data_IF_206212253896
#
_entry.id   IF_206212253896
#
_cell.length_a   1.000
_cell.length_b   1.000
_cell.length_c   1.000
_cell.angle_alpha   90.00
_cell.angle_beta   90.00
_cell.angle_gamma   90.00
#
_symmetry.space_group_name_H-M   'P 1'
#
loop_
_entity.id
_entity.type
_entity.pdbx_description
1 polymer ?
#
# COMPACT_ATOMS: atom_id res chain seq x y z
N UNK A 1 13.99 -2.41 2.13
CA UNK A 1 13.71 -1.55 2.99
C UNK A 1 12.29 -1.04 3.29
N UNK A 2 11.47 -1.36 2.22
CA UNK A 2 10.13 -0.77 2.24
C UNK A 2 9.49 -1.91 3.25
N UNK A 3 9.55 -3.19 3.45
CA UNK A 3 9.16 -4.26 3.73
C UNK A 3 8.63 -4.01 4.95
N UNK A 4 10.19 -3.79 5.58
CA UNK A 4 10.37 -3.99 7.03
C UNK A 4 10.16 -2.15 7.84
N UNK A 5 10.01 -1.36 7.74
CA UNK A 5 9.96 -0.22 7.91
C UNK A 5 8.25 0.16 8.59
N UNK A 6 7.45 -0.92 7.63
CA UNK A 6 5.72 -0.37 7.67
C UNK A 6 5.27 -1.22 9.14
N UNK A 7 5.87 -2.41 9.53
CA UNK A 7 5.67 -3.18 10.37
C UNK A 7 6.26 -3.61 11.42
N UNK A 8 7.54 -2.84 11.91
CA UNK A 8 8.65 -2.38 12.49
C UNK A 8 9.68 -3.63 12.83
N UNK A 9 9.75 -4.49 11.61
CA UNK A 9 10.22 -5.69 11.56
C UNK A 9 11.78 -5.52 11.40
N UNK A 10 12.46 -6.35 12.20
CA UNK A 10 14.49 -6.29 11.85
C UNK A 10 14.52 -6.69 10.22
N UNK A 11 15.24 -5.40 10.34
CA UNK A 11 16.45 -5.43 8.77
C UNK A 11 17.84 -5.56 8.95
N UNK A 12 17.98 -6.45 7.74
CA UNK A 12 19.67 -7.03 8.03
C UNK A 12 19.95 -6.74 6.27
N UNK A 13 20.32 -5.40 5.90
CA UNK A 13 20.88 -5.26 4.69
C UNK A 13 21.86 -5.72 4.41
N UNK A 14 22.40 -6.61 3.55
CA UNK A 14 23.46 -6.98 2.69
C UNK A 14 24.17 -6.16 1.96
N UNK A 15 25.27 -5.34 1.46
CA UNK A 15 25.93 -4.65 0.35
C UNK A 15 26.51 -5.65 -0.14
N UNK A 16 27.26 -5.56 -1.39
CA UNK A 16 28.21 -6.46 -1.85
C UNK A 16 29.58 -5.73 -1.41
N UNK A 17 29.62 -4.37 -1.21
CA UNK A 17 30.73 -3.83 -0.86
C UNK A 17 30.65 -3.04 0.65
N UNK A 18 30.21 -2.55 1.42
CA UNK A 18 30.06 -1.64 2.40
C UNK A 18 29.70 -3.06 3.71
N UNK A 19 29.98 -2.07 5.22
CA UNK A 19 29.31 -2.73 6.10
C UNK A 19 28.06 -2.29 6.16
N UNK A 20 27.42 -3.80 6.67
CA UNK A 20 25.61 -3.79 6.90
C UNK A 20 25.24 -2.74 7.78
N UNK A 21 24.89 -1.54 7.39
CA UNK A 21 24.13 -0.81 8.19
C UNK A 21 22.77 -1.24 8.31
N UNK A 22 22.76 -1.33 10.38
CA UNK A 22 21.60 -2.01 10.75
C UNK A 22 20.49 -1.01 11.55
N UNK A 23 19.14 -0.62 11.03
CA UNK A 23 18.71 0.07 11.33
C UNK A 23 17.87 -0.58 12.52
N UNK A 24 17.83 -0.60 13.90
CA UNK A 24 16.96 -1.45 14.77
C UNK A 24 15.84 -1.05 14.89
N UNK A 25 14.23 -0.39 14.52
CA UNK A 25 13.27 -0.04 14.44
C UNK A 25 13.20 1.19 13.08
N UNK A 26 12.93 0.41 12.50
CA UNK A 26 12.67 1.67 10.74
C UNK A 26 11.25 1.82 11.12
N UNK A 27 10.82 3.03 11.04
CA UNK A 27 9.30 3.77 11.05
C UNK A 27 9.41 4.32 9.58
N UNK A 28 8.62 4.13 8.56
CA UNK A 28 8.12 4.62 7.50
C UNK A 28 6.86 4.63 6.94
N UNK A 29 6.49 6.13 6.82
CA UNK A 29 5.52 6.54 6.59
C UNK A 29 5.37 6.94 4.96
N UNK A 30 4.56 6.36 4.24
CA UNK A 30 4.77 6.95 3.01
C UNK A 30 3.33 7.32 2.53
N UNK A 31 3.41 8.55 1.65
CA UNK A 31 2.12 9.29 1.32
C UNK A 31 2.76 9.62 -0.49
N UNK A 32 1.79 9.11 -1.25
CA UNK A 32 2.20 9.25 -2.77
C UNK A 32 1.46 9.19 -3.32
N UNK A 33 1.11 10.76 -4.43
CA UNK A 33 0.19 11.42 -5.15
C UNK A 33 0.97 10.77 -6.66
N UNK A 34 0.44 9.79 -6.84
CA UNK A 34 0.84 9.09 -8.01
C UNK A 34 0.04 9.03 -9.55
N UNK A 35 0.04 9.09 -10.69
CA UNK A 35 -0.77 9.23 -11.88
C UNK A 35 -0.84 7.79 -11.99
N UNK A 36 -2.22 7.37 -12.25
CA UNK A 36 -2.69 5.61 -12.25
C UNK A 36 -1.58 5.01 -12.95
N UNK A 37 -1.23 5.41 -13.93
CA UNK A 37 -0.17 4.88 -15.22
C UNK A 37 1.35 4.24 -14.58
N UNK A 38 1.68 5.08 -13.50
CA UNK A 38 2.41 4.41 -12.39
C UNK A 38 2.09 3.70 -12.15
N UNK A 39 1.03 3.14 -11.87
CA UNK A 39 0.89 1.89 -10.46
C UNK A 39 0.70 0.83 -11.96
N UNK A 40 0.23 0.73 -13.14
CA UNK A 40 0.27 -0.06 -14.17
C UNK A 40 1.67 -0.42 -14.50
N UNK A 41 2.55 0.27 -14.38
CA UNK A 41 4.21 0.20 -14.63
C UNK A 41 4.56 -0.49 -13.57
N UNK A 42 3.83 -0.01 -12.48
CA UNK A 42 4.51 -1.08 -10.82
C UNK A 42 4.13 -2.18 -11.48
N UNK A 43 2.96 -2.25 -11.04
CA UNK A 43 2.66 -3.71 -11.41
C UNK A 43 2.92 -4.84 -12.73
N UNK A 44 3.45 -3.69 -13.67
CA UNK A 44 4.10 -4.86 -14.83
C UNK A 44 5.46 -5.05 -14.73
N UNK A 45 6.18 -4.54 -13.18
CA UNK A 45 7.69 -5.06 -13.09
C UNK A 45 7.55 -6.53 -12.84
N UNK A 46 8.68 -7.37 -13.09
CA UNK A 46 8.77 -8.80 -12.78
C UNK A 46 9.30 -8.60 -10.97
N UNK A 47 8.34 -9.81 -10.58
CA UNK A 47 9.11 -9.65 -9.14
C UNK A 47 8.35 -8.71 -8.00
N UNK A 48 7.40 -7.49 -8.53
CA UNK A 48 7.29 -7.23 -7.61
C UNK A 48 5.81 -7.35 -7.01
N UNK A 49 5.29 -7.95 -7.64
CA UNK A 49 3.52 -8.62 -6.90
C UNK A 49 4.40 -9.31 -5.41
N UNK A 50 5.10 -9.77 -5.60
CA UNK A 50 6.02 -10.52 -4.15
C UNK A 50 6.72 -9.89 -3.29
N UNK A 51 6.62 -8.70 -3.67
CA UNK A 51 7.49 -7.95 -2.94
C UNK A 51 6.34 -7.21 -1.47
N UNK A 52 5.12 -7.48 -1.42
CA UNK A 52 4.62 -7.44 -0.44
C UNK A 52 3.99 -5.59 0.13
N UNK A 53 4.50 -5.00 -0.94
CA UNK A 53 4.30 -3.44 -0.72
C UNK A 53 3.43 -3.08 -0.94
N UNK A 54 2.32 -3.09 -1.69
CA UNK A 54 1.42 -2.64 -2.24
C UNK A 54 0.21 -3.24 -1.60
N UNK A 55 0.46 -4.37 -1.03
CA UNK A 55 -0.53 -5.24 0.18
C UNK A 55 -0.59 -4.74 0.88
N UNK A 56 0.40 -3.25 1.45
CA UNK A 56 0.34 -2.87 3.22
C UNK A 56 0.04 -1.29 2.56
N UNK A 57 -0.52 -0.70 1.31
CA UNK A 57 -0.44 0.36 1.00
C UNK A 57 -1.75 1.02 0.96
N UNK A 58 -2.55 1.80 1.69
CA UNK A 58 -3.88 2.13 1.45
C UNK A 58 -4.11 3.32 0.10
N UNK A 59 -5.56 2.79 -0.86
CA UNK A 59 -5.50 3.15 -2.21
C UNK A 59 -6.07 4.15 -1.69
N UNK A 60 -6.28 5.44 -2.55
CA UNK A 60 -7.27 6.50 -2.40
C UNK A 60 -7.41 6.82 -4.24
N UNK A 61 -8.39 6.53 -5.05
CA UNK A 61 -8.53 6.61 -6.13
C UNK A 61 -9.41 7.41 -6.61
N UNK A 62 -9.68 8.61 -6.16
CA UNK A 62 -10.89 9.70 -5.84
C UNK A 62 -10.92 9.86 -7.13
N UNK A 63 -12.55 10.36 -7.61
CA UNK A 63 -13.19 10.90 -8.90
C UNK A 63 -12.60 11.88 -9.53
N UNK A 64 -12.49 12.00 -10.81
CA UNK A 64 -11.66 12.97 -11.74
C UNK A 64 -12.39 14.18 -11.54
N UNK A 65 -12.24 14.93 -10.88
CA UNK A 65 -12.66 16.58 -10.80
C UNK A 65 -12.46 17.41 -11.97
N UNK A 66 -11.72 17.05 -13.07
CA UNK A 66 -11.10 17.58 -14.35
C UNK A 66 -12.68 17.95 -14.61
N UNK A 67 -12.88 19.65 -15.00
CA UNK A 67 -14.05 20.06 -15.82
C UNK A 67 -14.98 20.21 -14.67
N UNK A 68 -15.18 19.52 -13.52
CA UNK A 68 -16.33 19.89 -12.22
C UNK A 68 -15.96 20.57 -11.09
N UNK A 69 -14.35 20.88 -10.84
CA UNK A 69 -14.11 21.20 -9.82
C UNK A 69 -14.62 22.37 -9.82
N UNK A 70 -15.02 22.81 -7.85
CA UNK A 70 -15.24 24.12 -7.81
C UNK A 70 -14.20 25.34 -7.95
N UNK A 71 -14.65 26.19 -8.72
CA UNK A 71 -13.56 27.09 -9.07
C UNK A 71 -13.78 28.21 -7.47
N UNK A 72 -12.69 28.65 -7.17
CA UNK A 72 -12.76 29.48 -5.95
C UNK A 72 -13.13 28.55 -5.01
N UNK A 73 -13.05 28.07 -4.15
CA UNK A 73 -13.51 27.11 -3.15
C UNK A 73 -13.17 28.02 -1.84
N UNK A 74 -14.36 28.14 -1.02
CA UNK A 74 -14.10 28.89 0.09
C UNK A 74 -12.63 28.67 1.06
N UNK A 75 -11.95 29.50 1.63
CA UNK A 75 -11.07 29.35 2.54
C UNK A 75 -11.54 28.74 3.51
N UNK A 76 -10.37 27.84 4.16
CA UNK A 76 -10.41 26.45 5.64
C UNK A 76 -10.97 27.91 6.44
N UNK A 77 -12.18 28.04 7.23
CA UNK A 77 -12.76 28.67 8.06
C UNK A 77 -11.33 28.90 8.92
N UNK A 78 -10.97 30.38 9.40
CA UNK A 78 -9.81 30.15 10.28
C UNK A 78 -10.09 29.83 11.99
N UNK A 79 -10.78 29.57 12.28
CA UNK A 79 -11.32 28.45 13.74
C UNK A 79 -10.96 27.32 13.74
N UNK A 80 -11.32 26.56 12.08
CA UNK A 80 -10.77 25.23 12.06
C UNK A 80 -8.87 25.11 11.80
N UNK A 81 -8.59 26.17 10.70
CA UNK A 81 -7.47 25.99 11.10
C UNK A 81 -6.26 26.29 11.92
N UNK A 82 -6.99 26.93 13.00
CA UNK A 82 -6.62 27.39 14.28
C UNK A 82 -5.90 26.08 15.25
N UNK A 83 -7.72 25.48 15.32
CA UNK A 83 -7.64 24.34 16.22
C UNK A 83 -6.84 23.25 15.56
N UNK A 84 -6.72 23.22 14.23
CA UNK A 84 -5.95 22.00 13.64
C UNK A 84 -4.55 22.33 13.87
N UNK A 85 -3.55 22.93 13.35
CA UNK A 85 -2.70 23.68 14.21
C UNK A 85 -2.12 23.62 16.05
N UNK A 86 -3.09 23.77 16.93
CA UNK A 86 -3.31 23.51 18.06
C UNK A 86 -3.07 22.14 18.21
N UNK A 87 -4.06 21.25 18.20
CA UNK A 87 -3.77 20.01 17.95
C UNK A 87 -2.37 19.31 17.70
N UNK A 88 -1.80 19.61 16.00
CA UNK A 88 -1.04 19.02 15.58
C UNK A 88 0.41 19.33 16.64
N UNK A 89 0.68 20.44 16.82
CA UNK A 89 1.47 21.39 18.17
C UNK A 89 1.37 20.33 19.36
N UNK A 90 0.34 20.32 19.80
CA UNK A 90 0.07 19.19 20.83
C UNK A 90 0.31 17.79 21.02
N UNK A 91 0.48 17.43 19.94
CA UNK A 91 0.72 15.86 19.56
C UNK A 91 1.99 15.59 19.34
N UNK A 92 2.89 16.72 18.48
CA UNK A 92 4.16 16.70 18.20
C UNK A 92 4.91 16.82 19.16
N UNK A 93 4.46 17.90 20.01
CA UNK A 93 5.11 18.27 21.33
C UNK A 93 5.37 17.20 22.38
N UNK A 94 4.07 16.46 22.49
CA UNK A 94 3.69 15.78 23.62
C UNK A 94 4.41 14.06 23.02
N UNK A 95 4.75 14.32 22.02
CA UNK A 95 5.94 13.18 21.85
C UNK A 95 7.10 13.10 21.30
N UNK A 96 7.86 14.08 21.32
CA UNK A 96 8.95 14.61 20.56
C UNK A 96 10.20 14.10 21.44
N UNK A 97 9.91 13.93 22.90
CA UNK A 97 10.66 13.11 23.59
C UNK A 97 10.68 11.52 23.69
N UNK A 98 9.77 11.09 23.30
CA UNK A 98 8.96 9.60 23.38
C UNK A 98 9.76 9.01 22.78
N UNK A 99 10.92 7.78 23.02
CA UNK A 99 11.17 7.23 22.02
C UNK A 99 11.30 5.42 21.97
N UNK A 100 10.14 5.13 22.91
CA UNK A 100 9.81 3.36 23.20
C UNK A 100 8.24 3.16 22.76
N UNK A 101 7.65 2.28 22.09
CA UNK A 101 6.81 2.03 21.67
C UNK A 101 5.59 2.81 22.58
N UNK A 102 4.74 2.81 22.41
CA UNK A 102 3.93 2.99 23.33
C UNK A 102 2.84 1.73 23.41
N UNK A 103 1.90 1.03 24.06
CA UNK A 103 1.47 -0.13 23.99
C UNK A 103 -0.23 0.12 24.70
N UNK A 104 -1.37 0.44 23.68
CA UNK A 104 -2.45 1.20 23.98
C UNK A 104 -3.60 -0.21 23.69
N UNK A 105 -4.00 -0.17 24.67
CA UNK A 105 -5.01 -1.46 24.71
C UNK A 105 -6.51 -1.22 24.26
N UNK A 106 -7.11 -2.23 23.39
CA UNK A 106 -8.34 -2.15 23.27
C UNK A 106 -9.26 -2.59 24.61
N UNK A 107 -10.37 -1.47 24.62
CA UNK A 107 -11.58 -2.24 25.16
C UNK A 107 -12.38 -3.67 25.16
N UNK A 108 -12.64 -5.11 25.76
CA UNK A 108 -13.27 -5.40 25.36
C UNK A 108 -14.19 -5.60 24.18
N UNK A 109 -15.36 -4.74 24.23
CA UNK A 109 -16.19 -4.39 23.50
C UNK A 109 -15.23 -4.10 22.09
N UNK A 110 -14.32 -3.01 22.04
CA UNK A 110 -13.14 -2.77 20.72
C UNK A 110 -12.69 -4.01 20.18
N UNK A 111 -12.10 -5.00 21.23
CA UNK A 111 -11.35 -6.20 20.69
C UNK A 111 -13.09 -7.41 19.98
N UNK A 112 -13.98 -7.11 20.70
CA UNK A 112 -15.10 -7.73 20.12
C UNK A 112 -15.42 -7.36 18.59
N UNK A 113 -15.65 -5.84 18.31
CA UNK A 113 -15.84 -5.21 16.88
C UNK A 113 -14.43 -5.44 16.16
N UNK A 114 -13.25 -5.91 16.38
CA UNK A 114 -12.00 -6.16 15.36
C UNK A 114 -12.49 -7.64 15.35
N UNK A 115 -13.01 -8.91 16.09
CA UNK A 115 -13.50 -9.89 15.78
C UNK A 115 -14.41 -10.03 14.65
N UNK A 116 -15.51 -9.20 14.92
CA UNK A 116 -16.35 -9.18 14.28
C UNK A 116 -16.31 -8.46 12.48
N UNK A 117 -15.15 -7.71 12.52
CA UNK A 117 -14.48 -7.35 11.20
C UNK A 117 -13.95 -8.70 10.77
N UNK A 118 -12.73 -9.42 11.36
CA UNK A 118 -12.44 -10.13 11.14
C UNK A 118 -13.02 -11.54 10.11
N UNK A 119 -14.12 -11.73 11.11
CA UNK A 119 -15.13 -12.95 10.14
C UNK A 119 -16.07 -12.61 9.37
N UNK A 120 -16.10 -11.01 8.74
CA UNK A 120 -17.15 -10.44 7.47
C UNK A 120 -15.73 -10.41 6.87
N UNK A 121 -14.45 -10.58 7.01
CA UNK A 121 -13.53 -10.20 5.60
C UNK A 121 -13.16 -11.64 5.38
N UNK A 122 -13.08 -12.75 6.29
CA UNK A 122 -12.86 -13.89 6.03
C UNK A 122 -13.30 -14.98 4.76
N UNK A 123 -15.18 -14.59 4.45
CA UNK A 123 -15.19 -15.59 3.55
C UNK A 123 -15.02 -14.39 1.96
N UNK A 124 -14.77 -12.90 1.97
CA UNK A 124 -14.42 -12.10 1.41
C UNK A 124 -12.84 -13.02 0.49
N UNK A 125 -12.21 -12.97 1.32
CA UNK A 125 -10.88 -13.62 0.95
C UNK A 125 -10.49 -15.02 0.17
N UNK A 126 -11.80 -15.67 0.64
CA UNK A 126 -12.16 -17.46 -0.09
C UNK A 126 -12.01 -17.30 -1.87
N UNK A 127 -11.48 -18.16 -2.41
CA UNK A 127 -11.64 -18.31 -3.93
C UNK A 127 -13.36 -17.96 -4.57
N UNK A 128 -12.95 -17.30 -5.06
CA UNK A 128 -14.81 -16.47 -5.72
C UNK A 128 -15.18 -15.49 -4.79
N UNK A 129 -14.63 -15.27 -3.81
CA UNK A 129 -14.94 -14.39 -3.07
C UNK A 129 -14.54 -12.81 -3.51
N UNK A 130 -15.49 -11.61 -2.86
CA UNK A 130 -15.36 -10.21 -3.78
C UNK A 130 -13.76 -9.48 -3.57
N UNK A 131 -12.58 -10.44 -2.29
CA UNK A 131 -11.45 -9.96 -2.48
C UNK A 131 -10.52 -11.28 -2.61
N UNK A 132 -11.22 -12.43 -3.49
CA UNK A 132 -9.92 -13.52 -4.08
C UNK A 132 -9.11 -13.31 -4.61
N UNK A 133 -8.83 -12.26 -5.57
CA UNK A 133 -8.12 -11.65 -6.70
C UNK A 133 -6.82 -10.93 -5.86
N UNK A 134 -6.98 -10.27 -4.72
CA UNK A 134 -6.43 -8.99 -3.52
C UNK A 134 -6.14 -9.92 -2.43
N UNK A 135 -6.24 -11.21 -2.74
CA UNK A 135 -5.39 -11.83 -0.96
C UNK A 135 -4.85 -11.56 -0.43
N UNK A 136 -3.53 -10.88 -0.87
CA UNK A 136 -2.54 -10.49 -0.17
C UNK A 136 -2.95 -8.70 0.28
N UNK A 137 -3.54 -8.09 -0.09
CA UNK A 137 -3.84 -6.64 0.70
C UNK A 137 -5.56 -7.15 1.72
N UNK A 138 -6.03 -7.73 1.04
CA UNK A 138 -7.48 -7.97 2.12
C UNK A 138 -6.78 -8.60 3.39
N UNK A 139 -5.99 -9.25 3.29
CA UNK A 139 -5.37 -10.12 4.38
C UNK A 139 -4.52 -9.31 5.71
N UNK A 140 -5.02 -8.07 5.23
CA UNK A 140 -3.78 -6.58 5.77
C UNK A 140 -4.60 -5.81 6.25
N UNK A 141 -5.98 -5.93 5.68
CA UNK A 141 -7.10 -5.07 5.62
C UNK A 141 -7.56 -4.66 7.53
N UNK A 142 -7.76 -5.94 7.89
CA UNK A 142 -8.03 -5.66 9.51
C UNK A 142 -6.97 -4.82 10.65
N UNK A 143 -5.78 -5.32 10.42
CA UNK A 143 -4.94 -4.71 10.86
C UNK A 143 -4.42 -3.06 10.54
N UNK A 144 -4.94 -2.91 8.87
CA UNK A 144 -4.91 -1.45 8.40
C UNK A 144 -6.24 -0.66 9.33
N UNK A 145 -7.17 -1.10 9.70
CA UNK A 145 -8.45 -0.33 10.68
C UNK A 145 -8.27 -0.13 11.86
N UNK A 146 -7.47 -1.47 12.51
CA UNK A 146 -6.88 -1.15 13.64
C UNK A 146 -5.77 -0.06 14.13
N UNK A 147 -5.10 0.10 12.88
CA UNK A 147 -3.95 1.20 13.67
C UNK A 147 -4.75 2.67 12.83
N UNK A 148 -5.71 2.55 11.76
CA UNK A 148 -6.57 3.68 11.26
C UNK A 148 -7.37 4.18 13.18
N UNK A 149 -8.07 3.38 13.56
CA UNK A 149 -8.64 3.27 15.08
C UNK A 149 -7.46 3.82 16.18
N UNK A 150 -6.26 3.60 16.40
CA UNK A 150 -5.16 3.94 17.00
C UNK A 150 -5.03 5.51 16.87
N UNK A 151 -4.86 5.88 15.47
CA UNK A 151 -4.65 7.39 15.06
C UNK A 151 -5.69 8.19 15.43
N UNK A 152 -7.05 7.64 14.87
CA UNK A 152 -8.40 8.42 15.25
C UNK A 152 -8.11 8.29 16.75
N UNK A 153 -7.97 7.52 17.50
CA UNK A 153 -7.73 7.88 18.99
C UNK A 153 -6.79 8.63 19.73
N UNK A 154 -5.74 8.53 19.41
CA UNK A 154 -4.59 9.33 19.58
C UNK A 154 -4.91 10.87 19.00
N UNK A 155 -5.75 11.13 17.92
CA UNK A 155 -6.19 12.50 17.55
C UNK A 155 -7.13 13.11 18.38
N UNK A 156 -8.19 12.57 19.02
CA UNK A 156 -9.06 12.71 20.24
C UNK A 156 -8.59 12.75 21.28
N UNK A 157 -7.27 12.07 21.70
CA UNK A 157 -7.27 11.94 23.11
C UNK A 157 -5.34 12.51 23.15
N UNK A 158 -5.33 13.70 22.87
CA UNK A 158 -3.79 14.03 22.42
C UNK A 158 -3.31 14.36 23.25
N UNK A 159 -2.94 14.00 24.69
CA UNK A 159 -2.05 14.28 25.49
C UNK A 159 -2.22 13.17 26.43
N UNK A 160 -2.79 11.92 26.51
CA UNK A 160 -2.91 10.81 27.33
C UNK A 160 -3.72 9.85 26.29
N UNK A 161 -4.11 10.30 25.23
CA UNK A 161 -4.54 8.81 24.64
C UNK A 161 -4.09 7.81 24.43
N UNK A 162 -2.38 7.00 24.62
CA UNK A 162 -1.90 6.10 25.02
C UNK A 162 -1.80 5.72 26.01
N UNK A 163 -2.25 6.13 27.20
CA UNK A 163 -2.72 5.72 28.16
C UNK A 163 -4.26 5.24 28.39
N UNK A 164 -5.40 5.32 27.72
CA UNK A 164 -6.15 5.21 27.11
C UNK A 164 -6.86 4.12 26.12
N UNK A 165 -7.67 3.42 27.08
CA UNK A 165 -8.05 2.11 25.87
C UNK A 165 -9.33 2.48 24.52
N UNK A 166 -8.58 1.68 23.09
CA UNK A 166 -9.60 2.51 22.48
C UNK A 166 -10.33 1.52 22.45
N UNK A 167 -12.30 2.62 22.24
CA UNK A 167 -13.33 1.93 22.76
C UNK A 167 -14.02 1.79 20.99
N UNK A 168 -15.16 1.02 20.77
CA UNK A 168 -15.86 -0.17 19.85
C UNK A 168 -16.15 1.17 18.55
N UNK A 169 -16.38 2.23 19.46
CA UNK A 169 -16.75 3.20 18.31
C UNK A 169 -15.57 4.01 17.58
N UNK A 170 -14.83 4.03 18.38
CA UNK A 170 -13.64 4.61 17.40
C UNK A 170 -12.92 3.35 16.25
N UNK A 171 -13.18 1.99 16.72
CA UNK A 171 -12.91 0.86 15.34
C UNK A 171 -14.04 1.38 14.87
N UNK A 172 -15.29 1.30 14.85
CA UNK A 172 -16.61 1.49 13.36
C UNK A 172 -15.83 2.36 12.81
N UNK A 173 -15.75 3.54 13.41
CA UNK A 173 -15.57 4.66 12.40
C UNK A 173 -14.18 4.40 11.50
N UNK A 174 -13.05 3.91 11.97
CA UNK A 174 -11.98 3.47 11.54
C UNK A 174 -12.50 2.21 10.28
N UNK A 175 -13.15 1.31 10.71
CA UNK A 175 -14.12 0.65 9.58
C UNK A 175 -14.73 1.22 8.23
N UNK A 176 -15.19 2.47 9.24
CA UNK A 176 -15.92 3.02 8.02
C UNK A 176 -14.74 3.55 6.93
N UNK A 177 -13.35 4.45 7.20
CA UNK A 177 -12.53 4.72 6.32
C UNK A 177 -12.11 3.30 5.70
N UNK A 178 -11.93 2.13 6.21
CA UNK A 178 -11.71 0.74 5.59
C UNK A 178 -12.06 0.41 4.41
N UNK A 179 -13.35 0.82 4.66
CA UNK A 179 -14.65 0.41 3.58
C UNK A 179 -14.05 1.45 2.29
N UNK A 180 -13.96 2.47 2.92
CA UNK A 180 -13.44 3.37 1.46
C UNK A 180 -11.65 3.03 0.76
N UNK A 181 -11.10 2.61 1.60
CA UNK A 181 -9.76 2.15 1.11
C UNK A 181 -10.03 0.81 0.37
N UNK A 182 -10.62 -0.30 0.58
CA UNK A 182 -11.21 -0.98 0.29
C UNK A 182 -11.53 -1.40 -1.08
N UNK A 183 -12.79 0.05 -1.41
CA UNK A 183 -13.25 -0.22 -2.32
C UNK A 183 -11.97 0.59 -3.23
N UNK A 184 -11.64 1.24 -3.12
CA UNK A 184 -10.13 1.89 -4.03
C UNK A 184 -9.20 0.56 -4.12
N UNK A 185 -9.33 -0.08 -3.18
CA UNK A 185 -7.64 -1.16 -3.55
C UNK A 185 -8.80 -1.82 -4.51
N UNK A 186 -9.68 -1.81 -4.10
CA UNK A 186 -10.66 -3.15 -5.50
C UNK A 186 -10.50 -2.42 -7.16
N UNK A 187 -10.29 -0.94 -6.95
CA UNK A 187 -10.26 -0.35 -8.28
C UNK A 187 -9.03 -0.11 -8.85
N UNK A 188 -8.51 0.40 -7.84
CA UNK A 188 -6.86 0.11 -8.73
C UNK A 188 -6.14 -1.39 -8.77
N UNK A 189 -6.19 -1.97 -8.09
CA UNK A 189 -5.84 -3.65 -8.56
C UNK A 189 -6.86 -3.91 -9.71
N UNK A 190 -8.30 -4.01 -9.97
CA UNK A 190 -8.13 -3.72 -10.83
C UNK A 190 -7.89 -3.18 -12.22
N UNK A 191 -7.97 -2.14 -12.27
CA UNK A 191 -6.84 -0.94 -13.04
C UNK A 191 -5.41 -2.02 -13.41
N UNK A 192 -4.74 -1.95 -12.30
CA UNK A 192 -3.64 -2.89 -12.48
C UNK A 192 -3.54 -4.27 -12.87
N UNK A 193 -5.11 -5.08 -12.70
CA UNK A 193 -5.39 -6.40 -13.61
C UNK A 193 -6.08 -6.56 -14.37
N UNK A 194 -5.86 -4.83 -15.32
CA UNK A 194 -6.39 -4.82 -16.56
C UNK A 194 -5.96 -5.30 -17.32
N UNK A 195 -5.75 -6.36 -18.00
CA UNK A 195 -5.45 -7.00 -18.95
C UNK A 195 -3.93 -6.76 -19.84
N UNK A 196 -2.93 -7.74 -19.34
CA UNK A 196 -1.87 -8.14 -20.05
C UNK A 196 -1.70 -8.68 -21.27
N UNK A 197 -2.66 -9.17 -21.54
CA UNK A 197 -3.06 -10.22 -22.88
C UNK A 197 -2.03 -9.41 -23.88
N UNK A 198 -2.49 -8.35 -23.94
CA UNK A 198 -2.62 -7.43 -25.05
C UNK A 198 -1.33 -7.16 -25.18
N UNK A 199 -0.65 -7.16 -24.28
CA UNK A 199 0.80 -6.14 -24.15
C UNK A 199 1.31 -7.10 -23.94
N UNK A 200 1.71 -8.24 -23.44
CA UNK A 200 2.70 -9.67 -24.12
C UNK A 200 2.57 -9.71 -25.46
N UNK A 201 1.69 -10.09 -25.95
CA UNK A 201 1.36 -10.72 -27.49
C UNK A 201 1.96 -9.40 -28.02
N UNK A 202 1.96 -7.79 -27.98
CA UNK A 202 3.04 -7.20 -28.57
C UNK A 202 4.49 -7.12 -28.28
N UNK A 203 4.86 -7.42 -27.36
CA UNK A 203 6.07 -7.66 -26.50
C UNK A 203 6.59 -8.96 -26.83
N UNK A 204 5.68 -10.27 -27.35
CA UNK A 204 6.18 -11.49 -28.02
C UNK A 204 6.59 -11.08 -29.93
N UNK A 205 5.52 -10.35 -30.08
CA UNK A 205 5.30 -10.28 -31.66
C UNK A 205 7.13 -9.25 -32.02
N UNK A 206 6.97 -8.60 -31.27
CA UNK A 206 8.67 -7.73 -30.99
C UNK A 206 9.71 -8.27 -30.98
N UNK A 207 9.72 -9.30 -30.10
CA UNK A 207 10.62 -10.34 -29.79
C UNK A 207 11.46 -9.69 -28.49
N UNK A 208 10.29 -9.22 -27.87
CA UNK A 208 10.73 -8.65 -26.46
C UNK A 208 10.80 -10.09 -25.59
N UNK A 209 10.17 -10.72 -25.10
CA UNK A 209 9.60 -11.63 -24.94
C UNK A 209 9.22 -12.87 -25.63
N UNK A 210 9.30 -13.95 -25.02
CA UNK A 210 9.14 -15.80 -25.57
C UNK A 210 8.49 -16.46 -25.09
N UNK A 211 7.56 -16.65 -25.01
CA UNK A 211 6.58 -17.97 -24.36
C UNK A 211 7.46 -19.10 -24.10
N UNK A 212 7.61 -19.84 -23.34
CA UNK A 212 8.34 -21.13 -23.36
C UNK A 212 7.54 -22.20 -22.94
N UNK A 213 7.25 -23.10 -23.91
CA UNK A 213 6.34 -24.40 -23.36
C UNK A 213 6.55 -24.52 -21.84
N UNK A 214 5.63 -24.96 -21.04
CA UNK A 214 5.55 -25.20 -19.74
C UNK A 214 6.08 -26.77 -19.59
N UNK A 215 6.52 -26.88 -18.74
CA UNK A 215 7.06 -28.71 -18.75
C UNK A 215 5.73 -29.45 -18.36
N UNK A 216 5.71 -30.81 -19.36
CA UNK A 216 4.54 -31.78 -19.31
C UNK A 216 4.28 -31.93 -17.83
N UNK A 217 2.77 -32.18 -17.53
CA UNK A 217 1.75 -31.87 -16.49
C UNK A 217 2.17 -33.29 -15.52
N UNK A 218 2.86 -32.97 -14.15
CA UNK A 218 2.74 -33.60 -13.38
C UNK A 218 1.06 -34.71 -13.52
N UNK A 219 1.46 -36.09 -13.41
CA UNK A 219 0.53 -36.80 -13.47
C UNK A 219 -0.28 -36.86 -11.96
N UNK A 220 0.07 -35.83 -10.87
CA UNK A 220 -0.87 -35.32 -9.76
C UNK A 220 -1.61 -34.29 -10.02
N UNK A 221 -2.76 -34.22 -9.94
CA UNK A 221 -3.75 -33.10 -10.13
C UNK A 221 -3.49 -32.13 -9.33
N UNK A 222 -3.52 -30.50 -9.63
CA UNK A 222 -2.63 -29.28 -9.27
C UNK A 222 -3.06 -28.27 -9.98
N UNK A 223 -3.02 -27.32 -10.08
CA UNK A 223 -3.33 -25.97 -10.68
C UNK A 223 -1.96 -26.29 -11.39
N UNK A 224 -2.14 -25.34 -12.93
CA UNK A 224 -1.35 -25.43 -14.14
C UNK A 224 -0.42 -24.57 -13.29
N UNK A 225 1.03 -25.15 -13.52
CA UNK A 225 2.07 -23.92 -13.35
C UNK A 225 1.75 -22.58 -14.31
N UNK A 226 2.15 -21.74 -13.88
CA UNK A 226 2.49 -20.10 -14.33
C UNK A 226 3.12 -20.12 -15.90
N UNK A 227 2.67 -19.49 -16.78
CA UNK A 227 3.23 -19.87 -18.27
C UNK A 227 4.92 -19.06 -17.90
N UNK A 228 6.08 -19.24 -18.78
CA UNK A 228 7.13 -19.24 -18.18
C UNK A 228 7.47 -18.40 -19.56
N UNK A 229 8.30 -17.01 -19.34
CA UNK A 229 8.50 -16.44 -20.43
C UNK A 229 10.31 -16.06 -20.54
N UNK A 230 10.96 -16.08 -21.73
CA UNK A 230 12.43 -15.99 -21.96
C UNK A 230 12.10 -14.20 -22.01
N UNK A 231 12.80 -13.31 -21.19
CA UNK A 231 13.28 -11.84 -21.86
C UNK A 231 14.47 -11.76 -22.45
N UNK A 232 14.26 -11.02 -23.82
CA UNK A 232 15.48 -10.98 -24.48
C UNK A 232 16.73 -10.07 -23.83
N UNK A 233 17.93 -10.82 -23.85
CA UNK A 233 18.58 -10.13 -23.51
C UNK A 233 19.33 -9.02 -23.35
N UNK A 234 19.19 -8.31 -25.04
CA UNK A 234 19.50 -7.15 -25.74
C UNK A 234 18.90 -5.63 -25.11
N UNK A 235 17.64 -5.96 -24.06
CA UNK A 235 16.60 -5.11 -24.23
C UNK A 235 17.48 -4.33 -23.28
N UNK A 236 18.18 -4.29 -21.98
CA UNK A 236 19.16 -3.58 -21.80
C UNK A 236 20.10 -3.04 -22.11
N UNK A 237 21.04 -3.13 -23.61
CA UNK A 237 21.95 -2.34 -24.09
C UNK A 237 21.82 -1.24 -24.87
N UNK A 238 22.38 -0.14 -24.19
CA UNK A 238 21.84 1.80 -24.81
C UNK A 238 22.37 1.14 -26.09
N UNK A 239 21.18 1.55 -27.28
CA UNK A 239 21.70 1.65 -28.63
C UNK A 239 21.87 2.86 -28.93
N UNK A 240 22.15 3.90 -27.93
CA UNK A 240 22.55 5.48 -28.39
C UNK A 240 23.10 6.01 -27.66
N UNK A 241 24.41 6.55 -27.33
CA UNK A 241 25.18 7.45 -26.74
C UNK A 241 24.56 9.04 -26.73
N UNK A 242 23.74 9.51 -25.73
CA UNK A 242 23.39 10.26 -25.58
C UNK A 242 24.11 12.14 -25.67
N UNK A 243 24.42 12.47 -26.43
CA UNK A 243 25.28 13.89 -26.54
C UNK A 243 24.87 14.82 -25.66
N UNK A 244 24.83 15.63 -24.81
CA UNK A 244 24.62 16.67 -24.55
C UNK A 244 24.35 17.79 -24.79
N UNK A 245 22.88 18.48 -24.58
CA UNK A 245 22.63 19.53 -25.81
C UNK A 245 24.09 20.84 -24.93
N UNK A 246 24.40 21.34 -26.23
CA UNK A 246 25.58 22.95 -26.35
C UNK A 246 24.38 23.92 -25.63
N UNK A 247 24.05 24.49 -24.87
CA UNK A 247 23.77 26.00 -24.64
C UNK A 247 24.24 26.68 -25.58
N UNK A 248 23.81 26.85 -26.34
CA UNK A 248 24.25 28.69 -27.45
C UNK A 248 23.56 30.28 -26.31
N UNK A 249 24.62 30.75 -26.03
CA UNK A 249 24.86 32.06 -25.67
C UNK A 249 24.19 33.16 -26.81
#
# INVERSE_FOLDING_TARGET
MFLKGHAGDMMRVGRLSRESQHVAKPALTLGLAVQPDVLRDIASMPGFRGLGLLARILFALPENTVGFRRIGADPVPAEVADAYRESLGALVLTLAGWTDPAVVPLTEEANGRVLDIERAVEPRLAPGGAWGHIVDWGSKYTGAVVRMAGLIHLAEHLRDGWSRPVDADTIDRAAQLGDYYAAHALAAFDDMGADLEPALAVLDAHGYLRQIDAPARPRTGGRPPSPTFLVNPDVHQPNATVHPIRRTA
#
